data_IF_982785165663
#
_entry.id   IF_982785165663
#
_cell.length_a   1.000
_cell.length_b   1.000
_cell.length_c   1.000
_cell.angle_alpha   90.00
_cell.angle_beta   90.00
_cell.angle_gamma   90.00
#
_symmetry.space_group_name_H-M   'P 1'
#
loop_
_entity.id
_entity.type
_entity.pdbx_description
1 polymer ?
#
# COMPACT_ATOMS: atom_id res chain seq x y z
N UNK A 1 11.46 2.33 -2.74
CA UNK A 1 10.31 3.66 -2.50
C UNK A 1 9.38 3.23 -3.10
N UNK A 2 7.73 3.25 -2.19
CA UNK A 2 7.10 3.60 -2.52
C UNK A 2 6.20 4.87 -2.39
N UNK A 3 5.08 5.20 -2.98
CA UNK A 3 4.42 5.96 -3.42
C UNK A 3 2.36 5.91 -3.32
N UNK A 4 1.67 6.42 -3.35
CA UNK A 4 0.16 6.75 -3.61
C UNK A 4 0.01 7.74 -3.55
N UNK A 5 -0.70 7.59 -4.70
CA UNK A 5 -1.35 9.42 -4.97
C UNK A 5 -2.87 9.27 -5.50
N UNK A 6 -3.57 10.11 -5.43
CA UNK A 6 -5.06 10.24 -5.67
C UNK A 6 -5.72 11.47 -6.73
N UNK A 7 -5.98 11.36 -7.85
CA UNK A 7 -6.86 12.79 -8.24
C UNK A 7 -8.28 12.59 -7.85
N UNK A 8 -8.59 13.59 -7.94
CA UNK A 8 -10.07 13.70 -7.76
C UNK A 8 -10.55 13.43 -6.54
N UNK A 9 -10.12 13.52 -5.48
CA UNK A 9 -10.05 13.42 -3.86
C UNK A 9 -11.51 13.99 -3.22
N UNK A 10 -12.25 13.04 -3.06
CA UNK A 10 -13.44 13.81 -2.22
C UNK A 10 -14.97 14.59 -3.52
N UNK A 11 -14.20 13.69 -4.47
CA UNK A 11 -15.51 13.57 -5.45
C UNK A 11 -16.20 12.58 -5.87
N UNK A 12 -17.17 12.08 -6.38
CA UNK A 12 -17.86 10.78 -6.57
C UNK A 12 -17.35 10.00 -7.48
N UNK A 13 -15.84 10.48 -8.56
CA UNK A 13 -14.67 9.46 -9.06
C UNK A 13 -13.74 9.60 -8.34
N UNK A 14 -12.98 9.30 -7.66
CA UNK A 14 -11.42 9.64 -7.48
C UNK A 14 -10.68 8.50 -8.05
N UNK A 15 -10.00 8.36 -8.68
CA UNK A 15 -8.81 7.85 -9.04
C UNK A 15 -7.36 7.84 -8.57
N UNK A 16 -7.61 6.77 -7.28
CA UNK A 16 -6.11 6.12 -6.67
C UNK A 16 -5.03 5.26 -8.01
N UNK A 17 -3.84 5.23 -7.76
CA UNK A 17 -2.72 4.76 -7.96
C UNK A 17 -1.50 3.99 -7.47
N UNK A 18 -1.02 3.46 -7.30
CA UNK A 18 0.24 3.04 -6.36
C UNK A 18 1.30 2.77 -7.31
N UNK A 19 2.58 3.26 -6.64
CA UNK A 19 4.46 3.29 -7.68
C UNK A 19 5.03 2.39 -6.49
N UNK A 20 5.78 1.73 -7.04
CA UNK A 20 7.37 0.67 -6.70
C UNK A 20 7.96 1.22 -7.89
N UNK A 21 8.98 1.57 -6.92
CA UNK A 21 10.28 1.96 -7.49
C UNK A 21 11.78 1.16 -6.94
N UNK A 22 12.39 1.11 -8.08
CA UNK A 22 13.92 -0.10 -6.79
C UNK A 22 14.79 0.50 -7.48
N UNK A 23 15.21 1.15 -9.10
CA UNK A 23 16.25 1.79 -9.94
C UNK A 23 15.73 1.84 -11.20
N UNK A 24 16.56 2.32 -12.13
CA UNK A 24 15.96 2.89 -13.46
C UNK A 24 16.21 1.55 -14.43
N UNK A 25 15.01 1.36 -15.17
CA UNK A 25 15.42 0.15 -15.59
C UNK A 25 15.09 -1.06 -15.20
N UNK A 26 14.93 -1.28 -14.07
CA UNK A 26 14.34 -2.23 -12.74
C UNK A 26 12.96 -3.10 -13.51
N UNK A 27 13.19 -3.74 -13.67
CA UNK A 27 11.73 -4.57 -14.30
C UNK A 27 10.52 -4.78 -13.53
N UNK A 28 11.25 -4.76 -11.95
CA UNK A 28 9.89 -4.75 -10.89
C UNK A 28 9.09 -3.31 -10.64
N UNK A 29 9.75 -2.19 -11.00
CA UNK A 29 9.63 -1.14 -11.10
C UNK A 29 7.87 -1.29 -11.39
N UNK A 30 7.05 -0.93 -10.51
CA UNK A 30 5.23 -1.00 -11.14
C UNK A 30 4.48 0.21 -10.77
N UNK A 31 3.60 0.22 -11.75
CA UNK A 31 2.25 1.07 -11.60
C UNK A 31 1.17 0.50 -11.79
N UNK A 32 0.32 0.66 -10.08
CA UNK A 32 -1.02 0.11 -10.31
C UNK A 32 -2.21 1.04 -10.12
N UNK A 33 -3.32 0.97 -10.89
CA UNK A 33 -4.62 1.18 -10.51
C UNK A 33 -5.32 1.17 -9.53
N UNK A 34 -5.63 1.60 -8.71
CA UNK A 34 -6.59 1.29 -7.82
C UNK A 34 -8.22 0.94 -8.42
N UNK A 35 -8.93 0.12 -7.93
CA UNK A 35 -10.63 0.04 -8.21
C UNK A 35 -11.14 1.48 -7.38
N UNK A 36 -11.87 1.89 -8.10
CA UNK A 36 -12.85 3.04 -7.65
C UNK A 36 -13.53 3.16 -6.76
N UNK A 37 -13.53 1.83 -5.51
CA UNK A 37 -14.26 1.87 -4.56
C UNK A 37 -13.23 1.92 -3.11
N UNK A 38 -11.64 1.44 -3.37
CA UNK A 38 -10.88 1.92 -2.88
C UNK A 38 -10.07 3.16 -3.47
N UNK A 39 -10.44 4.05 -4.24
CA UNK A 39 -9.67 5.08 -4.35
C UNK A 39 -9.45 6.38 -3.48
N UNK A 40 -8.40 5.89 -2.24
CA UNK A 40 -7.79 6.99 -1.80
C UNK A 40 -6.28 7.19 -1.52
N UNK A 41 -5.98 8.42 -1.24
CA UNK A 41 -4.66 8.30 -0.96
C UNK A 41 -3.67 7.34 0.15
N UNK A 42 -4.42 7.21 1.42
CA UNK A 42 -3.84 6.25 2.28
C UNK A 42 -3.83 4.53 1.56
N UNK A 43 -5.11 4.24 0.29
CA UNK A 43 -4.83 3.14 0.05
C UNK A 43 -3.83 2.71 -1.02
N UNK A 44 -3.39 3.90 -2.25
CA UNK A 44 -2.15 3.67 -2.73
C UNK A 44 -1.05 3.44 -2.20
N UNK A 45 -1.33 3.93 -1.06
CA UNK A 45 0.34 3.88 -0.43
C UNK A 45 0.66 2.51 0.07
N UNK A 46 -0.54 1.71 1.06
CA UNK A 46 -0.60 0.58 1.46
C UNK A 46 -0.58 -0.47 0.27
N UNK A 47 -1.25 0.06 -0.69
CA UNK A 47 -1.17 -1.49 -1.85
C UNK A 47 0.30 -1.09 -2.83
N UNK A 48 0.93 0.27 -2.56
CA UNK A 48 2.41 0.23 -3.47
C UNK A 48 3.37 -0.60 -2.06
N UNK A 49 3.40 -0.35 -0.68
CA UNK A 49 4.44 -1.35 0.05
C UNK A 49 4.09 -2.54 0.02
N UNK A 50 2.51 -3.25 0.06
CA UNK A 50 1.95 -4.30 -0.42
C UNK A 50 2.95 -4.84 -1.79
N UNK A 51 2.60 -4.15 -3.12
CA UNK A 51 3.13 -4.84 -3.86
C UNK A 51 4.77 -5.21 -4.46
N UNK A 52 5.39 -3.84 -3.27
CA UNK A 52 6.71 -3.91 -3.37
C UNK A 52 7.11 -5.27 -2.45
N UNK A 53 6.08 -5.51 -1.47
CA UNK A 53 7.16 -7.13 -0.08
C UNK A 53 6.46 -7.81 -1.34
N UNK A 54 5.28 -8.39 -1.80
CA UNK A 54 5.39 -9.37 -2.46
C UNK A 54 6.30 -9.82 -3.97
N UNK A 55 6.95 -8.76 -4.28
CA UNK A 55 7.98 -9.05 -5.20
C UNK A 55 9.46 -9.24 -4.78
N UNK A 56 9.52 -9.37 -3.26
CA UNK A 56 10.45 -9.14 -2.59
C UNK A 56 10.85 -10.88 -2.00
N UNK A 57 12.54 -11.29 -2.04
CA UNK A 57 12.74 -11.89 -1.46
C UNK A 57 12.36 -12.22 0.21
N UNK A 58 12.07 -12.71 1.00
CA UNK A 58 11.89 -12.67 2.36
C UNK A 58 13.07 -12.77 3.13
N UNK A 59 13.78 -13.74 2.43
CA UNK A 59 15.70 -14.39 3.17
C UNK A 59 16.20 -12.93 3.17
N UNK A 60 16.04 -11.68 2.78
CA UNK A 60 16.68 -10.45 2.70
C UNK A 60 16.40 -9.45 3.07
N UNK A 61 17.59 -8.94 4.27
CA UNK A 61 16.89 -7.55 4.73
C UNK A 61 16.41 -6.31 3.68
N UNK A 62 15.48 -5.92 3.56
CA UNK A 62 14.73 -4.60 2.86
C UNK A 62 14.79 -3.04 3.42
N UNK A 63 15.26 -1.96 3.23
CA UNK A 63 14.68 -1.01 3.52
C UNK A 63 13.19 -0.35 2.46
N UNK A 64 12.38 -0.71 3.05
CA UNK A 64 11.48 0.13 2.19
C UNK A 64 11.30 1.60 2.31
N UNK A 65 11.21 2.46 1.66
CA UNK A 65 11.24 3.76 2.01
C UNK A 65 9.58 4.18 1.17
N UNK A 66 8.56 5.54 2.22
CA UNK A 66 7.08 5.87 1.95
C UNK A 66 7.70 7.10 2.70
N UNK A 67 6.60 8.48 2.21
CA UNK A 67 6.63 9.56 3.29
C UNK A 67 5.14 9.07 4.03
N UNK A 68 4.04 8.26 3.77
CA UNK A 68 3.09 8.10 4.51
C UNK A 68 3.15 7.81 5.89
N UNK A 69 3.27 8.16 6.73
CA UNK A 69 3.69 7.98 8.07
C UNK A 69 2.24 7.51 8.91
N UNK A 70 1.27 7.02 8.07
CA UNK A 70 0.04 6.69 8.21
C UNK A 70 0.12 5.12 8.20
N UNK A 71 1.04 5.16 6.59
CA UNK A 71 1.11 3.62 6.34
C UNK A 71 2.24 3.05 6.74
N UNK A 72 3.04 3.57 7.35
CA UNK A 72 4.02 2.84 8.20
C UNK A 72 3.73 2.75 9.32
N UNK A 73 2.65 3.47 9.97
CA UNK A 73 2.47 2.81 11.45
C UNK A 73 1.16 1.92 11.50
N UNK A 74 0.66 2.32 10.77
CA UNK A 74 -0.31 1.40 10.02
C UNK A 74 0.28 -0.91 9.98
N UNK A 75 1.14 -0.37 9.23
CA UNK A 75 1.98 -1.81 9.20
C UNK A 75 3.08 -2.04 10.50
N UNK A 76 3.26 -1.27 11.26
CA UNK A 76 4.43 -1.18 12.23
C UNK A 76 3.97 -1.58 13.43
N UNK A 77 2.62 -0.62 13.42
CA UNK A 77 2.19 -0.98 15.28
C UNK A 77 1.16 -1.17 15.28
N UNK A 78 0.64 -1.42 13.96
CA UNK A 78 -1.52 -1.63 14.51
C UNK A 78 -1.38 -2.95 13.40
N UNK A 79 -0.71 -3.40 12.61
CA UNK A 79 -1.35 -4.30 12.04
C UNK A 79 -1.06 -5.59 13.08
N UNK A 80 -0.27 -6.33 13.76
CA UNK A 80 -0.57 -7.42 14.79
C UNK A 80 -1.81 -7.57 15.47
N UNK A 81 -1.99 -6.42 16.02
CA UNK A 81 -2.77 -5.82 16.66
C UNK A 81 -4.19 -5.93 15.97
N UNK A 82 -4.29 -5.79 14.67
CA UNK A 82 -5.67 -6.29 13.55
C UNK A 82 -5.97 -7.34 13.18
N UNK A 83 -4.73 -8.10 13.40
CA UNK A 83 -4.55 -9.80 13.04
C UNK A 83 -5.25 -10.59 14.22
N UNK A 84 -4.98 -9.82 15.26
CA UNK A 84 -5.41 -10.47 16.67
C UNK A 84 -6.69 -10.69 16.96
N UNK A 85 -7.25 -9.19 16.53
CA UNK A 85 -8.93 -8.32 16.55
C UNK A 85 -9.52 -9.30 15.22
N UNK A 86 -9.33 -10.07 14.69
CA UNK A 86 -10.07 -10.52 13.51
C UNK A 86 -10.37 -9.65 12.22
N UNK A 87 -9.92 -8.42 12.41
CA UNK A 87 -10.08 -7.58 11.85
C UNK A 87 -10.92 -6.84 11.31
N UNK A 88 -11.84 -6.38 12.67
CA UNK A 88 -13.02 -6.41 12.78
C UNK A 88 -12.95 -4.68 12.56
N UNK A 89 -13.94 -3.90 11.87
CA UNK A 89 -13.85 -2.52 11.79
C UNK A 89 -13.41 -2.03 11.07
N UNK A 90 -12.05 -2.67 10.73
CA UNK A 90 -11.39 -2.37 9.27
C UNK A 90 -10.91 -1.98 7.85
N UNK A 91 -11.45 -1.18 7.96
CA UNK A 91 -11.77 -0.54 5.94
C UNK A 91 -11.15 -0.98 5.48
N UNK A 92 -9.82 -0.65 5.17
CA UNK A 92 -8.63 -1.57 4.76
C UNK A 92 -7.78 -3.18 5.11
N UNK A 93 -9.18 -3.95 5.21
CA UNK A 93 -9.00 -5.34 5.67
C UNK A 93 -9.07 -5.92 4.33
N UNK A 94 -9.17 -5.55 2.93
CA UNK A 94 -9.23 -6.42 2.12
C UNK A 94 -8.14 -6.09 1.05
N UNK A 95 -6.95 -5.02 1.45
CA UNK A 95 -5.89 -4.73 0.80
C UNK A 95 -5.00 -5.80 1.91
N UNK A 96 -5.42 -5.91 2.77
CA UNK A 96 -4.24 -6.39 3.98
C UNK A 96 -4.25 -8.24 4.17
N UNK A 97 -5.90 -8.52 4.04
CA UNK A 97 -5.80 -9.74 4.79
C UNK A 97 -5.83 -10.74 3.40
N UNK A 98 -5.46 -10.60 1.99
CA UNK A 98 -5.17 -11.53 1.32
C UNK A 98 -3.73 -11.19 0.37
N UNK A 99 -2.63 -11.55 0.37
CA UNK A 99 -1.65 -10.79 -0.08
C UNK A 99 -1.47 -11.83 -1.27
#
# INVERSE_FOLDING_TARGET
YTDGSVTSQGTTEPQAGSGVWFDPNDKRNLALKLPTHLSTNNAGELVAILAAASQLDTSKNVIMKSDSHCAINRITKHLQQWEDLGWIGIKIKSILKHP
#
